data_IF_509633822340
#
_entry.id   IF_509633822340
#
_cell.length_a   1.000
_cell.length_b   1.000
_cell.length_c   1.000
_cell.angle_alpha   90.00
_cell.angle_beta   90.00
_cell.angle_gamma   90.00
#
_symmetry.space_group_name_H-M   'P 1'
#
loop_
_entity.id
_entity.type
_entity.pdbx_description
1 polymer ?
#
# COMPACT_ATOMS: atom_id res chain seq x y z
N UNK A 1 24.83 0.26 -21.68
CA UNK A 1 23.51 -0.66 -22.09
C UNK A 1 22.76 -0.92 -21.02
N UNK A 2 21.37 -0.38 -20.93
CA UNK A 2 20.36 -0.62 -19.67
C UNK A 2 20.27 -2.20 -20.21
N UNK A 3 20.23 -3.05 -19.63
CA UNK A 3 19.57 -4.72 -19.59
C UNK A 3 18.21 -4.04 -19.67
N UNK A 4 17.05 -4.14 -20.49
CA UNK A 4 15.60 -4.46 -20.52
C UNK A 4 14.96 -5.36 -19.77
N UNK A 5 15.29 -5.43 -18.27
CA UNK A 5 14.32 -6.20 -17.39
C UNK A 5 12.98 -6.52 -17.99
N UNK A 6 12.39 -6.64 -19.45
CA UNK A 6 10.74 -6.90 -19.51
C UNK A 6 10.80 -8.15 -19.09
N UNK A 7 10.38 -8.48 -17.59
CA UNK A 7 10.09 -9.39 -17.13
C UNK A 7 8.41 -8.98 -17.04
N UNK A 8 7.98 -9.73 -18.25
CA UNK A 8 6.08 -9.97 -18.20
C UNK A 8 6.47 -10.81 -17.00
N UNK A 9 5.34 -10.15 -16.15
CA UNK A 9 4.93 -11.02 -15.04
C UNK A 9 3.76 -12.00 -15.08
N UNK A 10 4.03 -13.57 -15.00
CA UNK A 10 3.06 -13.79 -15.14
C UNK A 10 1.77 -14.11 -14.10
N UNK A 11 0.75 -13.86 -14.73
CA UNK A 11 -0.43 -13.07 -14.33
C UNK A 11 -0.90 -14.22 -13.49
N UNK A 12 -0.98 -15.73 -13.34
CA UNK A 12 -0.83 -16.63 -12.38
C UNK A 12 -0.22 -16.41 -11.36
N UNK A 13 0.68 -16.45 -11.96
CA UNK A 13 1.64 -15.85 -10.17
C UNK A 13 1.17 -15.24 -9.66
N UNK A 14 0.76 -13.71 -10.30
CA UNK A 14 0.73 -12.99 -8.95
C UNK A 14 -1.31 -13.09 -8.65
N UNK A 15 -1.68 -14.02 -9.08
CA UNK A 15 -3.30 -14.35 -9.22
C UNK A 15 -2.85 -15.16 -7.31
N UNK A 16 -2.03 -15.84 -7.39
CA UNK A 16 -1.31 -17.46 -6.86
C UNK A 16 -1.30 -16.47 -5.24
N UNK A 17 -0.12 -15.22 -5.52
CA UNK A 17 0.32 -14.76 -4.58
C UNK A 17 -0.30 -13.73 -3.53
N UNK A 18 -1.21 -12.84 -4.62
CA UNK A 18 -2.46 -12.27 -3.64
C UNK A 18 -3.69 -13.61 -3.02
N UNK A 19 -3.62 -14.33 -3.90
CA UNK A 19 -5.05 -15.22 -2.78
C UNK A 19 -3.94 -15.94 -1.75
N UNK A 20 -2.96 -15.90 -1.51
CA UNK A 20 -2.16 -16.33 -0.31
C UNK A 20 -1.81 -14.88 0.68
N UNK A 21 -1.76 -13.88 0.11
CA UNK A 21 -1.40 -12.70 1.17
C UNK A 21 -3.08 -12.51 1.93
N UNK A 22 -4.42 -12.92 0.85
CA UNK A 22 -5.85 -12.41 1.25
C UNK A 22 -6.38 -13.58 2.42
N UNK A 23 -5.32 -14.46 2.16
CA UNK A 23 -5.49 -16.32 2.96
C UNK A 23 -4.82 -15.55 4.52
N UNK A 24 -3.48 -15.03 4.88
CA UNK A 24 -3.08 -14.88 5.59
C UNK A 24 -3.56 -13.31 6.27
N UNK A 25 -4.27 -12.69 5.96
CA UNK A 25 -4.83 -11.49 6.08
C UNK A 25 -6.43 -11.74 6.82
N UNK A 26 -6.96 -12.71 6.31
CA UNK A 26 -8.30 -12.58 6.50
C UNK A 26 -9.22 -11.39 5.96
N UNK A 27 -8.69 -10.60 4.99
CA UNK A 27 -9.51 -9.46 4.16
C UNK A 27 -10.01 -10.04 3.13
N UNK A 28 -11.25 -9.57 2.81
CA UNK A 28 -12.20 -9.45 1.41
C UNK A 28 -10.85 -8.57 0.54
N UNK A 29 -10.69 -9.37 -0.62
CA UNK A 29 -10.06 -8.63 -1.80
C UNK A 29 -10.62 -8.42 -3.14
N UNK A 30 -10.75 -7.13 -3.58
CA UNK A 30 -11.61 -6.83 -4.85
C UNK A 30 -10.87 -6.30 -5.54
N UNK A 31 -10.98 -6.86 -7.09
CA UNK A 31 -9.51 -6.58 -7.99
C UNK A 31 -10.18 -6.03 -8.94
N UNK A 32 -9.60 -5.07 -8.75
CA UNK A 32 -10.19 -3.89 -10.60
C UNK A 32 -9.31 -4.59 -11.89
N UNK A 33 -10.23 -5.02 -12.71
CA UNK A 33 -9.26 -5.43 -13.81
C UNK A 33 -9.40 -4.42 -14.40
N UNK A 34 -7.66 -3.72 -14.56
CA UNK A 34 -7.69 -2.26 -15.34
C UNK A 34 -7.15 -2.73 -17.28
N UNK A 35 -7.58 -2.58 -18.48
CA UNK A 35 -7.18 -2.60 -19.89
C UNK A 35 -5.55 -2.73 -19.83
N UNK A 36 -5.30 -3.97 -19.97
CA UNK A 36 -3.81 -3.92 -20.31
C UNK A 36 -3.72 -2.85 -21.56
N UNK A 37 -2.51 -1.68 -21.13
CA UNK A 37 -1.98 -0.76 -22.25
C UNK A 37 -1.09 -2.26 -22.95
N UNK A 38 -0.35 -1.75 -24.17
CA UNK A 38 0.40 -2.27 -25.17
C UNK A 38 1.50 -3.41 -24.79
N UNK A 39 1.94 -2.78 -23.41
CA UNK A 39 3.21 -3.47 -22.91
C UNK A 39 3.19 -4.09 -21.53
N UNK A 40 1.51 -4.68 -21.77
CA UNK A 40 0.98 -5.53 -20.39
C UNK A 40 2.27 -4.73 -19.06
N UNK A 41 1.71 -3.43 -19.03
CA UNK A 41 1.70 -3.04 -17.65
C UNK A 41 0.56 -2.44 -17.57
N UNK A 42 -0.15 -2.28 -15.78
CA UNK A 42 -1.50 -1.60 -15.48
C UNK A 42 -0.68 0.02 -15.41
N UNK A 43 -1.48 0.56 -16.24
CA UNK A 43 -1.49 2.09 -16.21
C UNK A 43 -2.98 2.64 -15.66
N UNK A 44 -2.58 2.88 -14.42
CA UNK A 44 -3.81 3.51 -13.48
C UNK A 44 -4.04 5.12 -14.55
N UNK A 45 -5.30 5.45 -14.62
CA UNK A 45 -5.51 6.76 -14.99
C UNK A 45 -6.73 7.16 -14.02
N UNK A 46 -6.88 8.18 -13.41
CA UNK A 46 -7.73 8.82 -13.33
C UNK A 46 -9.02 9.14 -13.47
N UNK A 47 -10.25 8.14 -13.33
CA UNK A 47 -11.26 8.91 -14.23
C UNK A 47 -12.64 8.16 -13.37
N UNK A 48 -13.65 9.19 -13.83
CA UNK A 48 -14.61 9.22 -13.03
C UNK A 48 -15.28 7.58 -12.90
N UNK A 49 -15.19 6.77 -13.78
CA UNK A 49 -15.38 5.13 -14.11
C UNK A 49 -14.87 4.66 -12.94
N UNK A 50 -13.55 4.76 -12.64
CA UNK A 50 -12.37 4.52 -11.59
C UNK A 50 -13.14 4.62 -10.20
N UNK A 51 -13.46 5.75 -10.06
CA UNK A 51 -14.47 6.62 -8.68
C UNK A 51 -15.10 5.61 -8.73
N UNK A 52 -16.13 5.82 -9.24
CA UNK A 52 -17.74 5.14 -9.50
C UNK A 52 -17.71 4.00 -9.02
N UNK A 53 -16.46 2.94 -9.56
CA UNK A 53 -15.91 1.56 -9.34
C UNK A 53 -15.82 1.36 -7.67
N UNK A 54 -15.04 2.36 -7.56
CA UNK A 54 -14.41 2.41 -6.14
C UNK A 54 -15.11 2.66 -5.43
N UNK A 55 -16.22 2.86 -5.11
CA UNK A 55 -17.60 3.35 -4.36
C UNK A 55 -18.71 2.79 -4.83
N UNK A 56 -18.53 1.87 -5.32
CA UNK A 56 -19.30 0.55 -5.78
C UNK A 56 -19.44 -0.51 -4.75
N UNK A 57 -17.95 -0.49 -4.52
CA UNK A 57 -17.03 -1.85 -3.60
C UNK A 57 -17.02 -1.89 -2.31
N UNK A 58 -17.43 -0.01 -2.38
CA UNK A 58 -16.46 -0.30 -0.27
C UNK A 58 -18.57 0.40 0.25
N UNK A 59 -18.52 0.03 1.51
CA UNK A 59 -19.41 -0.03 2.71
C UNK A 59 -18.96 1.37 4.03
N UNK A 60 -19.75 1.92 4.14
CA UNK A 60 -19.00 2.37 5.37
C UNK A 60 -18.09 2.13 6.08
N UNK A 61 -17.22 3.25 6.18
CA UNK A 61 -16.18 1.82 7.46
C UNK A 61 -15.52 3.39 8.47
N UNK A 62 -14.84 3.13 9.36
CA UNK A 62 -14.24 4.06 10.14
C UNK A 62 -12.69 4.52 9.14
N UNK A 63 -11.94 3.45 8.65
CA UNK A 63 -10.72 4.17 8.24
C UNK A 63 -10.45 3.68 7.09
N UNK A 64 -10.26 4.80 5.73
CA UNK A 64 -9.49 4.25 4.79
C UNK A 64 -8.26 4.45 4.88
N UNK A 65 -7.37 3.47 4.54
CA UNK A 65 -5.89 3.87 4.18
C UNK A 65 -5.85 3.73 2.75
N UNK A 66 -4.41 4.54 2.50
CA UNK A 66 -4.21 4.47 0.82
C UNK A 66 -2.66 5.09 0.99
N UNK A 67 -2.43 4.80 -0.38
CA UNK A 67 -1.14 5.72 -0.62
C UNK A 67 -0.71 6.79 -0.38
N UNK A 68 0.05 7.48 -0.61
CA UNK A 68 0.59 8.95 -0.07
C UNK A 68 0.24 9.68 -1.40
N UNK A 69 0.46 10.51 -1.37
CA UNK A 69 0.16 11.92 -2.49
C UNK A 69 1.25 11.95 -3.34
N UNK A 70 2.62 12.23 -2.63
CA UNK A 70 3.80 12.74 -2.82
C UNK A 70 4.56 11.33 -2.71
N UNK A 71 4.07 10.52 -3.57
CA UNK A 71 4.58 9.16 -3.61
C UNK A 71 5.22 8.96 -5.39
N UNK A 72 6.38 8.15 -5.36
CA UNK A 72 7.00 8.36 -6.37
C UNK A 72 6.40 7.58 -7.98
N UNK A 73 5.90 6.45 -7.53
CA UNK A 73 4.74 5.59 -8.20
C UNK A 73 3.82 6.48 -8.69
N UNK A 74 3.79 6.06 -9.85
CA UNK A 74 2.34 6.97 -10.84
C UNK A 74 1.22 6.20 -10.33
N UNK A 75 0.82 4.74 -10.39
CA UNK A 75 -0.19 4.47 -9.72
C UNK A 75 -0.73 4.65 -8.46
N UNK A 76 0.00 4.72 -7.56
CA UNK A 76 0.27 5.10 -5.89
C UNK A 76 -0.66 6.25 -6.24
N UNK A 77 -0.53 7.35 -6.64
CA UNK A 77 -0.92 8.80 -7.18
C UNK A 77 -2.44 9.18 -7.20
N UNK A 78 -2.14 7.91 -8.42
CA UNK A 78 -4.17 7.66 -8.65
C UNK A 78 -4.99 7.21 -7.45
N UNK A 79 -4.50 5.75 -6.83
CA UNK A 79 -4.68 5.10 -6.03
C UNK A 79 -5.23 6.41 -4.60
N UNK A 80 -4.66 7.01 -4.16
CA UNK A 80 -4.40 8.21 -3.39
C UNK A 80 -5.46 9.34 -4.05
N UNK A 81 -5.77 9.81 -5.10
CA UNK A 81 -6.53 10.50 -5.57
C UNK A 81 -8.24 9.97 -5.58
N UNK A 82 -7.87 8.32 -5.99
CA UNK A 82 -9.48 7.73 -5.69
C UNK A 82 -9.61 7.86 -4.21
N UNK A 83 -9.03 7.10 -3.24
CA UNK A 83 -9.14 7.25 -2.22
C UNK A 83 -9.52 8.59 -1.87
N UNK A 84 -8.93 10.06 -1.82
CA UNK A 84 -9.54 10.93 -1.53
C UNK A 84 -10.83 10.99 -2.10
N UNK A 85 -10.87 11.02 -2.90
CA UNK A 85 -12.41 11.05 -3.90
C UNK A 85 -13.36 10.34 -3.22
N UNK A 86 -13.70 9.73 -2.42
CA UNK A 86 -14.19 8.51 -2.03
C UNK A 86 -14.71 8.87 -0.38
N UNK A 87 -13.45 8.81 0.08
CA UNK A 87 -13.14 8.97 1.65
C UNK A 87 -13.86 10.18 2.57
N UNK A 88 -14.33 11.08 1.81
CA UNK A 88 -15.41 12.47 2.69
C UNK A 88 -16.58 11.66 2.67
N UNK A 89 -17.31 10.90 2.39
CA UNK A 89 -18.72 10.26 2.28
C UNK A 89 -18.76 9.17 2.67
N UNK A 90 -17.55 8.31 2.90
CA UNK A 90 -17.85 6.32 3.29
C UNK A 90 -17.29 6.38 4.60
N UNK A 91 -16.08 7.54 4.79
CA UNK A 91 -14.66 7.41 6.13
C UNK A 91 -15.33 8.02 7.14
N UNK A 92 -14.69 7.55 8.35
CA UNK A 92 -14.55 9.10 9.31
C UNK A 92 -13.08 9.32 9.04
N UNK A 93 -12.18 8.56 8.77
CA UNK A 93 -10.77 8.74 8.69
C UNK A 93 -10.19 8.74 7.67
N UNK A 94 -9.42 9.44 6.30
CA UNK A 94 -8.71 8.95 5.56
C UNK A 94 -7.01 8.97 6.32
N UNK A 95 -6.14 7.90 6.05
CA UNK A 95 -4.96 7.97 6.12
C UNK A 95 -3.98 7.59 5.35
N UNK A 96 -2.45 8.04 4.70
CA UNK A 96 -1.79 7.58 3.91
C UNK A 96 -0.97 6.66 4.76
N UNK A 97 -0.46 5.40 3.66
CA UNK A 97 0.66 4.78 4.36
C UNK A 97 1.94 4.97 4.10
N UNK A 98 3.08 5.20 4.72
CA UNK A 98 4.40 5.45 4.32
C UNK A 98 4.86 3.60 4.17
N UNK A 99 5.37 3.77 2.50
CA UNK A 99 5.60 2.84 1.73
C UNK A 99 7.15 2.94 1.49
N UNK A 100 7.96 2.72 2.07
CA UNK A 100 9.58 2.64 1.59
C UNK A 100 9.58 1.04 0.79
N UNK A 101 10.05 1.41 -0.54
CA UNK A 101 11.18 2.08 -0.68
C UNK A 101 11.09 3.62 -1.60
N UNK A 102 9.59 3.68 -1.90
CA UNK A 102 8.99 4.68 -2.52
C UNK A 102 8.61 5.90 -2.17
N UNK A 103 8.78 6.31 -0.79
CA UNK A 103 8.45 7.44 0.01
C UNK A 103 9.87 8.21 -0.05
N UNK A 104 11.07 7.40 0.05
CA UNK A 104 12.60 8.00 0.69
C UNK A 104 13.48 8.94 -0.51
N UNK A 105 12.59 8.84 -1.59
CA UNK A 105 13.88 9.39 -2.59
C UNK A 105 13.17 10.29 -3.29
N UNK A 106 12.31 11.38 -2.84
CA UNK A 106 10.87 12.12 -3.40
C UNK A 106 10.91 13.36 -2.63
N UNK A 107 10.33 12.67 -1.52
CA UNK A 107 10.07 14.01 -0.17
C UNK A 107 9.99 13.17 0.94
N UNK A 108 10.40 14.11 2.22
CA UNK A 108 9.78 13.48 3.65
C UNK A 108 8.80 13.18 3.51
N UNK A 109 8.09 11.52 3.90
CA UNK A 109 7.06 11.23 4.70
C UNK A 109 6.71 11.50 5.78
N UNK A 110 5.36 12.92 6.11
CA UNK A 110 5.31 13.67 7.49
C UNK A 110 4.44 12.74 8.29
N UNK A 111 4.55 11.75 9.17
CA UNK A 111 3.85 10.96 9.49
C UNK A 111 3.59 11.72 11.18
N UNK A 112 2.00 11.55 11.24
CA UNK A 112 1.72 12.04 12.96
C UNK A 112 0.94 10.72 13.34
N UNK A 113 1.28 9.49 13.27
CA UNK A 113 0.56 8.97 13.27
C UNK A 113 1.50 7.21 13.20
N UNK A 114 1.45 6.60 14.49
CA UNK A 114 2.94 5.09 15.40
C UNK A 114 1.74 3.94 15.31
N UNK A 115 1.75 2.95 15.00
CA UNK A 115 1.17 1.84 14.82
C UNK A 115 2.06 0.84 15.49
N UNK A 116 2.30 0.64 16.92
CA UNK A 116 2.65 -0.42 17.57
C UNK A 116 2.70 -1.80 16.06
N UNK A 117 3.88 -2.18 15.78
CA UNK A 117 3.62 -4.13 14.96
C UNK A 117 4.85 -4.84 15.87
N UNK A 118 4.88 -4.54 17.07
CA UNK A 118 6.31 -5.57 17.25
C UNK A 118 5.79 -7.03 17.70
N UNK A 119 4.54 -7.18 17.95
CA UNK A 119 3.97 -8.32 18.38
C UNK A 119 3.55 -9.61 16.95
N UNK A 120 3.31 -8.65 15.53
CA UNK A 120 2.95 -8.93 14.16
C UNK A 120 4.59 -8.83 13.21
N UNK A 121 5.70 -8.88 13.34
CA UNK A 121 6.69 -8.58 12.68
C UNK A 121 7.09 -10.03 12.09
N UNK A 122 6.43 -10.88 12.64
CA UNK A 122 6.40 -11.86 11.92
C UNK A 122 5.51 -12.78 11.13
N UNK A 123 4.59 -12.17 11.18
CA UNK A 123 3.09 -11.81 10.42
C UNK A 123 3.31 -11.54 9.37
N UNK A 124 4.15 -10.10 9.42
CA UNK A 124 4.26 -8.83 8.41
C UNK A 124 5.32 -9.68 7.28
N UNK A 125 6.02 -9.99 8.04
CA UNK A 125 7.36 -11.09 7.20
C UNK A 125 6.80 -12.06 6.20
N UNK A 126 6.37 -12.99 6.88
CA UNK A 126 5.26 -14.41 6.29
C UNK A 126 4.36 -13.56 5.30
N UNK A 127 3.89 -12.39 5.20
CA UNK A 127 2.52 -11.77 3.82
C UNK A 127 3.87 -11.01 3.28
N UNK A 128 5.07 -10.53 3.31
CA UNK A 128 5.96 -9.92 2.48
C UNK A 128 6.37 -11.15 1.59
N UNK A 129 6.46 -11.87 1.91
CA UNK A 129 7.17 -13.75 1.12
C UNK A 129 6.31 -14.05 0.71
N UNK A 130 5.11 -14.01 0.74
CA UNK A 130 3.67 -13.77 -0.24
C UNK A 130 4.41 -13.39 -1.38
N UNK A 131 4.61 -12.34 -1.66
CA UNK A 131 4.84 -11.71 -2.55
C UNK A 131 6.14 -11.64 -3.12
N UNK A 132 6.93 -12.87 -3.59
CA UNK A 132 7.70 -13.30 -4.24
C UNK A 132 8.24 -12.83 -5.54
N UNK A 133 7.46 -12.09 -6.06
CA UNK A 133 7.90 -11.46 -7.53
C UNK A 133 8.28 -10.15 -7.23
N UNK A 134 7.81 -9.42 -5.92
CA UNK A 134 8.21 -8.07 -5.37
C UNK A 134 8.87 -8.23 -4.85
N UNK A 135 9.21 -8.95 -3.97
CA UNK A 135 10.21 -9.06 -2.96
C UNK A 135 11.18 -10.09 -2.87
N UNK A 136 12.20 -9.41 -2.66
CA UNK A 136 13.51 -11.00 -2.14
C UNK A 136 13.72 -10.48 -0.44
N UNK A 137 14.77 -11.33 -0.02
CA UNK A 137 14.77 -11.32 1.68
C UNK A 137 15.37 -10.02 1.84
N UNK A 138 16.24 -9.03 0.86
CA UNK A 138 17.29 -8.26 1.12
C UNK A 138 16.41 -6.92 1.20
N UNK A 139 14.98 -7.19 0.45
CA UNK A 139 13.90 -5.74 0.53
C UNK A 139 13.16 -6.05 1.56
N UNK A 140 12.79 -7.59 2.10
CA UNK A 140 11.83 -7.59 2.90
C UNK A 140 13.13 -6.91 4.05
N UNK A 141 13.79 -7.35 4.59
CA UNK A 141 14.87 -6.92 5.82
C UNK A 141 14.72 -5.48 5.85
N UNK A 142 15.68 -4.67 4.79
CA UNK A 142 15.21 -3.40 4.63
C UNK A 142 13.85 -2.93 4.81
N UNK A 143 12.66 -3.86 5.06
CA UNK A 143 11.33 -2.63 5.04
C UNK A 143 11.38 -3.11 6.79
N UNK A 144 11.46 -4.30 7.36
CA UNK A 144 11.49 -4.25 8.32
C UNK A 144 12.56 -3.99 9.52
N UNK A 145 13.81 -3.41 8.90
CA UNK A 145 15.11 -2.46 9.28
C UNK A 145 14.13 -0.92 9.64
N UNK A 146 13.67 -0.62 8.06
CA UNK A 146 12.65 0.74 8.14
C UNK A 146 11.37 0.55 9.58
N UNK A 147 10.61 -0.13 9.70
CA UNK A 147 9.80 -0.20 11.03
C UNK A 147 10.33 -0.59 12.07
N UNK A 148 11.54 -1.28 12.39
CA UNK A 148 12.55 -0.69 13.48
C UNK A 148 12.82 0.67 14.07
N UNK A 149 13.29 1.25 12.90
CA UNK A 149 13.58 2.62 13.08
C UNK A 149 12.35 3.42 13.05
N UNK A 150 11.57 3.52 12.71
CA UNK A 150 10.31 4.07 13.01
C UNK A 150 9.59 3.66 14.21
N UNK A 151 9.93 2.42 14.55
CA UNK A 151 9.23 2.05 16.14
C UNK A 151 9.97 2.68 17.17
N UNK A 152 11.70 3.01 17.07
CA UNK A 152 12.21 3.48 18.04
C UNK A 152 11.94 5.16 18.75
N UNK A 153 10.89 5.56 18.03
CA UNK A 153 10.25 6.72 18.44
C UNK A 153 8.84 6.48 19.50
N UNK A 154 8.50 5.05 19.74
CA UNK A 154 7.51 4.40 20.22
C UNK A 154 8.26 4.20 21.58
N UNK A 155 9.74 3.80 21.48
CA UNK A 155 10.57 3.26 22.96
C UNK A 155 11.41 2.48 22.09
N UNK A 156 12.60 2.12 23.06
CA UNK A 156 13.28 0.71 22.44
C UNK A 156 12.85 -0.71 22.38
N UNK A 157 13.24 -1.07 21.04
CA UNK A 157 12.70 -2.91 20.75
C UNK A 157 11.42 -2.40 20.14
N UNK A 158 10.91 -1.38 20.15
CA UNK A 158 9.39 -1.28 19.16
C UNK A 158 9.84 -1.19 17.50
N UNK A 159 8.98 -1.52 17.31
CA UNK A 159 8.39 -1.74 15.72
C UNK A 159 6.85 -1.34 15.52
N UNK A 160 7.61 -0.21 14.21
CA UNK A 160 5.91 0.36 13.72
C UNK A 160 5.81 0.58 12.50
N UNK A 161 4.57 0.55 11.93
CA UNK A 161 4.14 1.18 10.64
C UNK A 161 3.97 2.71 10.83
N UNK A 162 4.17 3.42 9.97
CA UNK A 162 3.57 4.91 9.68
C UNK A 162 2.85 5.41 9.03
N UNK A 163 1.79 6.33 9.42
CA UNK A 163 1.00 7.22 8.96
C UNK A 163 0.91 8.52 8.82
N UNK A 164 0.12 9.07 7.61
CA UNK A 164 -0.24 10.23 7.62
C UNK A 164 -1.63 10.06 8.06
N UNK A 165 -2.37 10.82 8.77
CA UNK A 165 -3.82 11.21 9.18
C UNK A 165 -4.03 12.48 8.22
N UNK A 166 -4.65 12.45 7.25
CA UNK A 166 -5.34 13.67 6.22
C UNK A 166 -6.03 13.87 6.93
N UNK A 167 -7.52 13.67 7.38
CA UNK A 167 -8.65 14.20 8.31
C UNK A 167 -9.14 13.03 9.27
N UNK A 168 -9.65 13.17 9.92
CA UNK A 168 -10.77 12.64 11.32
C UNK A 168 -11.69 13.54 11.87
N UNK A 169 -12.94 13.24 11.22
CA UNK A 169 -14.14 13.45 11.22
C UNK A 169 -14.23 13.69 12.74
N UNK A 170 -13.91 13.03 13.67
CA UNK A 170 -14.42 12.69 15.41
C UNK A 170 -13.20 13.41 15.81
N UNK A 171 -12.38 15.09 15.33
CA UNK A 171 -11.75 16.02 16.17
C UNK A 171 -12.17 17.32 15.63
#
# INVERSE_FOLDING_TARGET
PSAEHNHKRDENIVKSELEKSKSLLKANTIIYDTPLHDNCRPNLTLTNNLISYAESCIEDHDILISHWREDYHQDHRVCYDVARSISRKHFEQFWCMDQPPYNLHYKNFDCNQYIDITDYVDQKKKLLESYKTYFNNDSIETIINYNKYRGSFLGTGKVAETFQIMYNKNI
#
